data_IF_504645227846
#
_entry.id   IF_504645227846
#
_cell.length_a   1.000
_cell.length_b   1.000
_cell.length_c   1.000
_cell.angle_alpha   90.00
_cell.angle_beta   90.00
_cell.angle_gamma   90.00
#
_symmetry.space_group_name_H-M   'P 1'
#
loop_
_entity.id
_entity.type
_entity.pdbx_description
1 polymer ?
#
# COMPACT_ATOMS: atom_id res chain seq x y z
N UNK A 1 -2.50 -20.35 -3.76
CA UNK A 1 -1.64 -19.61 -2.69
C UNK A 1 -2.14 -19.41 -1.58
N UNK A 2 -1.89 -20.21 0.00
CA UNK A 2 -2.54 -20.30 0.92
C UNK A 2 -2.16 -19.14 2.25
N UNK A 3 -2.58 -18.05 2.66
CA UNK A 3 -2.47 -17.16 2.80
C UNK A 3 -1.38 -17.85 4.45
N UNK A 4 -0.55 -17.57 5.52
CA UNK A 4 0.21 -17.94 6.45
C UNK A 4 -0.69 -17.39 7.20
N UNK A 5 -1.16 -18.30 8.08
CA UNK A 5 -2.13 -18.14 9.46
C UNK A 5 -1.65 -17.47 10.87
N UNK A 6 -0.44 -16.57 10.13
CA UNK A 6 0.68 -15.62 11.45
C UNK A 6 0.49 -14.14 11.36
N UNK A 7 -0.45 -13.59 10.83
CA UNK A 7 -0.49 -11.80 10.85
C UNK A 7 -1.34 -12.03 12.00
N UNK A 8 -0.64 -11.07 12.96
CA UNK A 8 -1.55 -11.39 14.53
C UNK A 8 -1.29 -9.84 14.67
N UNK A 9 -2.08 -9.14 15.23
CA UNK A 9 -1.95 -7.51 15.66
C UNK A 9 -1.77 -7.63 17.17
N UNK A 10 -0.54 -6.70 16.74
CA UNK A 10 0.69 -6.36 18.18
C UNK A 10 0.85 -5.14 18.55
N UNK A 11 0.46 -4.35 19.65
CA UNK A 11 0.74 -2.70 19.83
C UNK A 11 2.86 -3.06 19.70
N UNK A 12 3.40 -1.93 19.77
CA UNK A 12 4.90 -1.83 19.95
C UNK A 12 5.21 -2.11 21.58
N UNK A 13 4.22 -1.83 22.47
CA UNK A 13 4.01 -2.40 24.08
C UNK A 13 4.56 -3.71 23.72
N UNK A 14 3.25 -4.38 23.73
CA UNK A 14 3.02 -5.71 23.59
C UNK A 14 4.60 -6.83 22.94
N UNK A 15 4.96 -6.03 21.94
CA UNK A 15 5.99 -6.94 21.19
C UNK A 15 6.76 -6.85 22.00
N UNK A 16 7.12 -5.53 22.68
CA UNK A 16 8.58 -5.32 23.72
C UNK A 16 8.31 -6.65 24.46
N UNK A 17 7.26 -5.87 25.28
CA UNK A 17 7.09 -7.54 26.77
C UNK A 17 7.19 -8.86 26.11
N UNK A 18 6.36 -8.99 24.97
CA UNK A 18 7.15 -10.51 24.45
C UNK A 18 8.18 -10.88 24.18
N UNK A 19 9.01 -9.99 23.57
CA UNK A 19 10.74 -9.43 23.86
C UNK A 19 11.47 -10.20 25.33
N UNK A 20 10.55 -9.32 25.80
CA UNK A 20 11.56 -9.78 27.64
C UNK A 20 10.50 -11.13 28.29
N UNK A 21 9.99 -11.67 27.75
CA UNK A 21 9.68 -12.72 28.34
C UNK A 21 10.45 -14.12 27.46
N UNK A 22 10.99 -13.96 26.42
CA UNK A 22 11.56 -14.40 25.72
C UNK A 22 10.26 -15.70 24.69
N UNK A 23 9.27 -15.04 24.45
CA UNK A 23 7.94 -15.56 23.46
C UNK A 23 8.36 -14.74 22.38
N UNK A 24 9.72 -14.08 22.50
CA UNK A 24 9.75 -13.79 20.54
C UNK A 24 10.29 -15.04 19.34
N UNK A 25 9.73 -15.09 18.52
CA UNK A 25 9.94 -16.20 17.70
C UNK A 25 11.41 -16.00 16.69
N UNK A 26 11.79 -14.52 16.91
CA UNK A 26 12.91 -13.73 16.05
C UNK A 26 13.91 -14.09 17.01
N UNK A 27 15.58 -15.17 16.85
CA UNK A 27 16.81 -14.93 17.11
C UNK A 27 17.67 -13.91 17.14
N UNK A 28 17.02 -12.79 18.13
CA UNK A 28 17.63 -11.44 18.05
C UNK A 28 18.97 -11.51 18.39
N UNK A 29 19.88 -12.61 18.91
CA UNK A 29 21.18 -12.42 18.78
C UNK A 29 22.14 -12.23 17.59
N UNK A 30 21.27 -13.59 16.48
CA UNK A 30 21.57 -13.58 15.65
C UNK A 30 21.44 -12.22 14.01
N UNK A 31 20.23 -11.88 14.42
CA UNK A 31 20.31 -10.40 13.50
C UNK A 31 21.11 -9.05 14.30
N UNK A 32 21.19 -9.04 15.68
CA UNK A 32 22.38 -8.17 15.67
C UNK A 32 23.30 -8.40 15.27
N UNK A 33 23.94 -9.27 15.50
CA UNK A 33 25.19 -10.30 15.23
C UNK A 33 25.59 -10.38 14.03
N UNK A 34 24.47 -10.08 12.70
CA UNK A 34 24.63 -9.60 11.66
C UNK A 34 25.45 -8.85 11.05
N UNK A 35 26.27 -8.20 10.21
CA UNK A 35 27.34 -6.86 9.61
C UNK A 35 26.39 -6.71 8.75
N UNK A 36 26.03 -5.23 8.37
CA UNK A 36 25.26 -4.53 7.91
C UNK A 36 25.40 -4.82 6.20
N UNK A 37 26.58 -4.67 5.84
CA UNK A 37 27.15 -5.65 4.45
C UNK A 37 26.21 -6.75 4.13
N UNK A 38 26.63 -7.59 5.32
CA UNK A 38 25.78 -9.16 4.84
C UNK A 38 24.01 -8.99 4.49
N UNK A 39 23.30 -7.74 5.30
CA UNK A 39 22.98 -7.63 5.24
C UNK A 39 21.81 -6.98 3.48
N UNK A 40 22.72 -6.48 3.32
CA UNK A 40 22.75 -5.18 1.81
C UNK A 40 22.74 -6.55 0.94
N UNK A 41 23.70 -7.28 0.96
CA UNK A 41 23.80 -8.66 0.13
C UNK A 41 22.26 -9.62 0.07
N UNK A 42 21.74 -9.60 1.50
CA UNK A 42 20.79 -10.61 1.32
C UNK A 42 19.49 -10.49 0.42
N UNK A 43 19.85 -8.47 1.03
CA UNK A 43 18.39 -7.89 0.59
C UNK A 43 18.67 -7.70 -0.95
N UNK A 44 19.80 -7.50 -1.67
CA UNK A 44 20.26 -7.17 -3.21
C UNK A 44 19.83 -8.86 -4.05
N UNK A 45 19.59 -9.81 -3.28
CA UNK A 45 19.89 -11.12 -3.91
C UNK A 45 18.62 -11.58 -3.30
N UNK A 46 17.68 -10.97 -2.56
CA UNK A 46 16.50 -10.98 -2.55
C UNK A 46 15.19 -10.13 -3.64
N UNK A 47 15.37 -8.94 -3.79
CA UNK A 47 15.09 -8.27 -4.41
C UNK A 47 14.63 -8.08 -6.10
N UNK A 48 15.57 -8.48 -6.16
CA UNK A 48 16.21 -8.37 -7.84
C UNK A 48 16.16 -6.96 -8.42
N UNK A 49 16.42 -6.76 -9.72
CA UNK A 49 15.95 -5.63 -10.54
C UNK A 49 14.81 -5.02 -10.55
N UNK A 50 14.58 -3.64 -10.08
CA UNK A 50 13.13 -3.46 -10.14
C UNK A 50 12.91 -3.26 -11.54
N UNK A 51 11.16 -3.83 -11.41
CA UNK A 51 10.74 -4.02 -12.82
C UNK A 51 10.89 -2.74 -14.20
N UNK A 52 10.91 -3.14 -15.16
CA UNK A 52 10.68 -1.81 -16.27
C UNK A 52 9.31 -1.12 -15.91
N UNK A 53 9.66 0.26 -16.04
CA UNK A 53 8.57 0.83 -15.63
C UNK A 53 8.09 1.32 -14.38
N UNK A 54 8.72 1.13 -13.24
CA UNK A 54 8.53 1.31 -11.78
C UNK A 54 8.42 2.67 -11.56
N UNK A 55 9.28 3.66 -12.03
CA UNK A 55 9.00 5.22 -11.83
C UNK A 55 7.74 5.76 -12.25
N UNK A 56 7.58 5.29 -13.01
CA UNK A 56 6.10 5.60 -13.94
C UNK A 56 4.90 5.34 -12.83
N UNK A 57 4.71 4.59 -11.61
CA UNK A 57 3.88 4.39 -10.76
C UNK A 57 4.45 5.01 -9.29
N UNK A 58 5.78 5.55 -9.49
CA UNK A 58 5.59 6.59 -8.13
C UNK A 58 5.24 7.36 -8.55
N UNK A 59 4.24 7.69 -7.82
CA UNK A 59 3.92 9.12 -6.92
C UNK A 59 4.64 9.86 -6.16
N UNK A 60 5.67 10.67 -6.30
CA UNK A 60 6.55 11.88 -5.48
C UNK A 60 5.25 12.49 -4.57
N UNK A 61 5.81 11.95 -3.28
CA UNK A 61 5.17 12.93 -1.96
C UNK A 61 3.57 12.37 -1.57
N UNK A 62 3.73 13.32 -0.37
CA UNK A 62 2.42 12.72 0.36
C UNK A 62 1.21 12.89 -0.82
N UNK A 63 0.23 11.75 -0.90
CA UNK A 63 -1.36 12.05 -1.40
C UNK A 63 -1.75 13.15 -0.98
N UNK A 64 -2.29 14.32 -1.98
CA UNK A 64 -3.22 15.39 -1.31
C UNK A 64 -4.36 15.02 -0.56
N UNK A 65 -4.69 15.50 0.47
CA UNK A 65 -5.29 15.17 0.90
C UNK A 65 -7.02 15.32 0.19
N UNK A 66 -7.38 14.21 0.20
CA UNK A 66 -9.28 14.32 -0.20
C UNK A 66 -10.05 15.58 0.43
N UNK A 67 -10.80 16.19 -0.45
CA UNK A 67 -11.21 17.41 -0.29
C UNK A 67 -13.23 16.76 0.47
N UNK A 68 -13.50 17.33 1.09
CA UNK A 68 -14.67 16.64 1.43
C UNK A 68 -15.52 17.76 0.47
N UNK A 69 -16.48 17.13 -0.25
CA UNK A 69 -17.18 18.00 -1.52
C UNK A 69 -18.54 17.34 -1.74
N UNK A 70 -19.68 18.12 -1.87
CA UNK A 70 -20.96 17.66 -1.78
C UNK A 70 -21.62 17.88 -2.92
N UNK A 71 -21.63 16.75 -3.65
CA UNK A 71 -21.69 16.70 -4.88
C UNK A 71 -23.38 15.79 -5.44
N UNK A 72 -23.86 15.92 -6.37
CA UNK A 72 -25.23 15.13 -6.59
C UNK A 72 -24.73 14.41 -7.80
N UNK A 73 -25.24 13.29 -7.47
CA UNK A 73 -24.93 12.12 -8.60
C UNK A 73 -26.52 11.18 -9.23
N UNK A 74 -26.70 10.65 -10.02
CA UNK A 74 -27.93 10.11 -10.65
C UNK A 74 -27.91 9.09 -9.44
N UNK A 75 -29.37 8.60 -9.48
CA UNK A 75 -29.39 7.39 -8.21
C UNK A 75 -29.18 6.35 -8.79
N UNK A 76 -29.31 5.86 -9.46
CA UNK A 76 -28.92 4.46 -10.74
C UNK A 76 -27.17 4.47 -10.58
N UNK A 77 -26.70 5.34 -10.73
CA UNK A 77 -24.89 5.17 -10.81
C UNK A 77 -24.64 5.18 -9.72
N UNK A 78 -25.13 6.09 -8.33
CA UNK A 78 -25.08 5.75 -6.63
C UNK A 78 -25.57 4.34 -6.88
N UNK A 79 -26.43 3.25 -7.14
CA UNK A 79 -27.31 2.51 -7.06
C UNK A 79 -26.07 0.80 -7.40
N UNK A 80 -25.46 1.62 -8.35
CA UNK A 80 -24.64 0.68 -9.34
C UNK A 80 -23.00 0.10 -8.05
N UNK A 81 -22.20 1.64 -7.70
CA UNK A 81 -21.19 1.31 -7.29
C UNK A 81 -21.64 0.82 -5.92
N UNK A 82 -23.01 1.32 -5.24
CA UNK A 82 -23.01 0.48 -3.83
C UNK A 82 -23.40 -0.65 -3.88
N UNK A 83 -23.67 -1.57 -4.68
CA UNK A 83 -23.70 -2.93 -5.08
C UNK A 83 -22.46 -3.88 -5.21
N UNK A 84 -21.71 -2.79 -5.16
CA UNK A 84 -20.10 -3.69 -4.87
C UNK A 84 -19.68 -3.40 -3.40
N UNK A 85 -20.66 -3.30 -2.94
CA UNK A 85 -20.22 -3.05 -1.06
C UNK A 85 -19.27 -1.93 -0.36
N UNK A 86 -18.71 -2.05 0.48
CA UNK A 86 -18.29 -0.96 1.28
C UNK A 86 -16.88 -0.45 0.15
N UNK A 87 -16.96 0.55 0.41
CA UNK A 87 -15.65 1.48 -0.09
C UNK A 87 -16.22 1.88 -1.86
N UNK A 88 -17.78 2.26 -2.01
CA UNK A 88 -18.09 2.65 -2.80
C UNK A 88 -17.45 4.11 -3.90
N UNK A 89 -17.55 5.03 -2.42
CA UNK A 89 -17.12 6.27 -2.66
C UNK A 89 -15.38 6.61 -3.54
N UNK A 90 -14.61 5.45 -2.65
CA UNK A 90 -13.30 5.34 -3.27
C UNK A 90 -13.49 4.86 -4.65
N UNK A 91 -14.35 4.00 -4.99
CA UNK A 91 -14.39 3.36 -6.79
C UNK A 91 -14.62 4.81 -7.62
N UNK A 92 -15.56 5.26 -6.99
CA UNK A 92 -16.32 6.26 -7.56
C UNK A 92 -14.80 7.40 -7.91
N UNK A 93 -14.32 7.73 -6.89
CA UNK A 93 -13.13 8.65 -6.96
C UNK A 93 -11.58 7.99 -8.23
N UNK A 94 -11.32 6.66 -7.68
CA UNK A 94 -10.91 6.19 -8.66
C UNK A 94 -11.05 6.14 -10.23
N UNK A 95 -12.41 6.20 -10.51
CA UNK A 95 -13.10 6.15 -12.30
C UNK A 95 -12.97 7.71 -12.51
N UNK A 96 -13.00 8.92 -11.52
CA UNK A 96 -13.25 10.17 -11.60
C UNK A 96 -11.65 10.66 -11.83
N UNK A 97 -10.00 9.56 -11.53
CA UNK A 97 -9.25 10.11 -11.47
C UNK A 97 -8.46 9.66 -12.91
N UNK A 98 -8.93 8.32 -12.84
CA UNK A 98 -8.94 7.88 -14.58
C UNK A 98 -9.27 8.39 -15.57
N UNK A 99 -10.97 9.28 -15.59
CA UNK A 99 -11.28 10.30 -16.69
C UNK A 99 -10.45 11.35 -16.87
N UNK A 100 -10.56 12.07 -15.79
CA UNK A 100 -8.96 13.09 -15.26
C UNK A 100 -7.89 12.70 -16.40
N UNK A 101 -7.15 11.46 -15.50
CA UNK A 101 -5.75 11.41 -16.40
C UNK A 101 -5.78 11.52 -17.76
N UNK A 102 -6.56 9.97 -18.05
CA UNK A 102 -6.82 10.44 -19.90
C UNK A 102 -7.17 11.22 -20.70
N UNK A 103 -7.95 12.58 -19.78
CA UNK A 103 -7.91 13.77 -20.55
C UNK A 103 -7.28 14.73 -20.39
N UNK A 104 -6.08 14.69 -19.59
CA UNK A 104 -4.77 15.54 -19.62
C UNK A 104 -4.03 15.15 -20.28
N UNK A 105 -3.80 13.78 -20.78
CA UNK A 105 -2.98 12.97 -21.98
C UNK A 105 -3.41 13.74 -23.09
N UNK A 106 -4.72 13.89 -23.46
CA UNK A 106 -4.90 14.16 -24.41
C UNK A 106 -4.47 15.52 -24.99
N UNK A 107 -4.38 16.24 -23.99
CA UNK A 107 -4.50 17.84 -24.00
C UNK A 107 -2.65 17.82 -24.48
N UNK A 108 -2.16 17.17 -23.83
CA UNK A 108 -0.53 17.08 -24.33
C UNK A 108 0.19 16.94 -25.41
N UNK A 109 -0.66 16.16 -26.45
CA UNK A 109 -0.76 16.01 -27.85
C UNK A 109 -1.26 16.91 -28.65
N UNK A 110 -2.32 17.68 -28.81
CA UNK A 110 -2.68 18.74 -29.23
C UNK A 110 -1.85 20.29 -28.71
#
# INVERSE_FOLDING_TARGET
>A
MQKPESIARASAAELRAMRERGESRTDWNRVRAMPQAEVERLADAEDGPLPEGWEDTVEVGLPRRKQDVHIRLDADVLDWFRAAGPGYQTRINTVLRAFVAARRGERRHA
#
